data_IF_504563771693
#
_entry.id   IF_504563771693
#
_cell.length_a   1.000
_cell.length_b   1.000
_cell.length_c   1.000
_cell.angle_alpha   90.00
_cell.angle_beta   90.00
_cell.angle_gamma   90.00
#
_symmetry.space_group_name_H-M   'P 1'
#
loop_
_entity.id
_entity.type
_entity.pdbx_description
1 polymer ?
#
# COMPACT_ATOMS: atom_id res chain seq x y z
N UNK A 1 2.61 -3.43 31.09
CA UNK A 1 1.99 -3.58 29.89
C UNK A 1 1.34 -2.28 29.77
N UNK A 2 1.33 -1.37 28.78
CA UNK A 2 0.30 -0.55 28.50
C UNK A 2 -1.28 -0.90 28.77
N UNK A 3 -2.06 -0.38 29.74
CA UNK A 3 -3.36 -0.49 29.51
C UNK A 3 -4.49 -0.26 28.56
N UNK A 4 -4.10 -0.27 27.70
CA UNK A 4 -5.42 0.61 26.43
C UNK A 4 -4.40 0.37 25.07
N UNK A 5 -5.11 1.17 24.17
CA UNK A 5 -4.53 1.62 22.73
C UNK A 5 -3.19 2.19 22.63
N UNK A 6 -2.22 1.87 22.22
CA UNK A 6 -1.47 2.58 21.41
C UNK A 6 -1.33 2.97 20.02
N UNK A 7 -1.60 4.46 20.35
CA UNK A 7 -1.23 4.72 18.54
C UNK A 7 -0.10 4.43 18.31
N UNK A 8 -0.47 3.81 16.86
CA UNK A 8 0.55 3.84 15.84
C UNK A 8 0.28 3.91 14.38
N UNK A 9 1.09 4.86 13.52
CA UNK A 9 1.17 5.81 12.48
C UNK A 9 2.03 4.87 11.71
N UNK A 10 0.90 4.47 11.19
CA UNK A 10 1.05 3.51 9.77
C UNK A 10 0.88 4.83 8.35
N UNK A 11 1.41 4.96 7.85
CA UNK A 11 1.51 6.46 6.83
C UNK A 11 1.40 5.58 5.52
N UNK A 12 0.21 6.07 4.39
CA UNK A 12 0.13 5.42 2.97
C UNK A 12 1.03 6.07 1.90
N UNK A 13 1.53 7.70 2.63
CA UNK A 13 2.13 8.19 2.17
C UNK A 13 2.78 9.15 2.37
N UNK A 14 3.80 9.26 2.00
CA UNK A 14 5.23 10.40 2.93
C UNK A 14 5.34 11.62 1.57
N UNK A 15 5.42 12.69 2.22
CA UNK A 15 5.90 13.89 1.32
C UNK A 15 5.37 13.69 -0.44
N UNK A 16 3.75 12.95 -0.72
CA UNK A 16 3.51 13.42 -2.05
C UNK A 16 3.62 11.44 -2.92
N UNK A 17 4.60 10.48 -1.97
CA UNK A 17 4.72 9.46 -2.13
C UNK A 17 4.18 8.40 -1.64
N UNK A 18 3.62 7.80 -2.65
CA UNK A 18 2.91 6.17 -1.74
C UNK A 18 3.53 5.17 -0.83
N UNK A 19 3.86 5.11 -0.14
CA UNK A 19 4.04 4.03 1.10
C UNK A 19 3.74 2.83 0.65
N UNK A 20 4.35 1.81 -0.07
CA UNK A 20 4.12 0.34 -0.47
C UNK A 20 3.27 -0.55 0.77
N UNK A 21 2.53 -1.15 0.09
CA UNK A 21 1.74 -1.98 1.54
C UNK A 21 2.48 -3.09 2.38
N UNK A 22 3.57 -3.60 1.83
CA UNK A 22 4.30 -4.06 2.19
C UNK A 22 5.72 -3.39 3.09
N UNK A 23 5.90 -2.16 3.00
CA UNK A 23 6.86 -1.54 3.95
C UNK A 23 5.89 -1.23 4.98
N UNK A 24 4.96 -0.62 4.74
CA UNK A 24 3.16 -0.52 5.69
C UNK A 24 3.59 -2.29 6.83
N UNK A 25 3.31 -2.86 6.23
CA UNK A 25 3.28 -4.29 6.60
C UNK A 25 4.48 -4.66 7.68
N UNK A 26 5.67 -3.93 6.86
CA UNK A 26 7.02 -4.70 7.47
C UNK A 26 6.94 -3.84 8.76
N UNK A 27 7.04 -2.47 8.81
CA UNK A 27 6.36 -1.45 10.00
C UNK A 27 5.79 -1.94 11.07
N UNK A 28 4.77 -3.12 10.33
CA UNK A 28 3.55 -3.24 11.69
C UNK A 28 4.61 -4.55 12.22
N UNK A 29 4.84 -5.30 11.61
CA UNK A 29 5.49 -6.59 11.98
C UNK A 29 7.02 -6.09 13.05
N UNK A 30 7.32 -5.26 12.67
CA UNK A 30 8.93 -4.83 13.44
C UNK A 30 8.42 -4.39 14.74
N UNK A 31 7.33 -3.31 14.85
CA UNK A 31 6.72 -3.11 15.77
C UNK A 31 6.31 -4.48 16.83
N UNK A 32 5.10 -5.00 15.92
CA UNK A 32 5.30 -6.40 16.96
C UNK A 32 6.55 -7.24 17.36
N UNK A 33 7.47 -6.91 16.51
CA UNK A 33 8.84 -8.03 17.23
C UNK A 33 8.80 -7.08 18.67
N UNK A 34 9.43 -5.68 18.40
CA UNK A 34 9.80 -5.00 19.60
C UNK A 34 8.90 -5.05 20.67
N UNK A 35 7.57 -4.83 20.46
CA UNK A 35 6.82 -5.61 21.78
C UNK A 35 6.77 -7.03 22.08
N UNK A 36 6.90 -7.85 21.13
CA UNK A 36 6.77 -8.94 21.90
C UNK A 36 8.16 -9.32 22.48
N UNK A 37 9.57 -8.57 22.10
CA UNK A 37 10.86 -8.71 22.38
C UNK A 37 10.85 -7.97 24.08
N UNK A 38 9.50 -7.49 24.01
CA UNK A 38 9.06 -6.46 25.86
C UNK A 38 8.13 -7.18 26.29
N UNK A 39 8.37 -8.44 26.16
CA UNK A 39 7.32 -9.34 26.92
C UNK A 39 5.81 -9.31 26.39
N UNK A 40 5.16 -8.91 25.69
CA UNK A 40 4.05 -8.92 24.79
C UNK A 40 3.82 -10.78 24.64
N UNK A 41 2.91 -10.70 24.44
CA UNK A 41 2.37 -12.22 24.71
C UNK A 41 1.78 -12.61 22.80
N UNK A 42 0.65 -11.31 22.80
CA UNK A 42 -0.22 -11.24 21.57
C UNK A 42 -0.03 -9.38 21.35
N UNK A 43 0.60 -9.29 20.04
CA UNK A 43 0.66 -7.94 19.60
C UNK A 43 -0.54 -7.52 18.35
N UNK A 44 -2.02 -7.07 18.66
CA UNK A 44 -2.81 -6.52 17.64
C UNK A 44 -2.65 -5.20 17.05
N UNK A 45 -2.98 -5.54 15.83
CA UNK A 45 -3.17 -4.16 15.01
C UNK A 45 -5.03 -3.75 14.92
N UNK A 46 -5.86 -2.71 15.30
CA UNK A 46 -6.75 -2.64 14.35
C UNK A 46 -6.84 -2.43 13.24
N UNK A 47 -8.06 -2.82 12.46
CA UNK A 47 -8.41 -3.04 11.03
C UNK A 47 -10.14 -2.42 11.00
N UNK A 48 -10.01 -1.79 10.06
CA UNK A 48 -11.70 -0.98 9.33
C UNK A 48 -11.73 -2.65 8.44
N UNK A 49 -12.85 -3.39 9.04
CA UNK A 49 -13.16 -4.34 8.31
C UNK A 49 -14.82 -4.17 7.76
N UNK A 50 -14.89 -5.06 6.70
CA UNK A 50 -16.69 -5.57 6.62
C UNK A 50 -16.81 -6.72 7.03
N UNK A 51 -18.26 -6.96 7.73
CA UNK A 51 -18.77 -8.06 8.39
C UNK A 51 -17.93 -9.39 8.21
N UNK A 52 -17.96 -9.52 6.93
CA UNK A 52 -17.50 -11.27 6.09
C UNK A 52 -16.28 -11.01 6.85
N UNK A 53 -15.37 -10.06 6.84
CA UNK A 53 -14.04 -9.97 7.17
C UNK A 53 -13.79 -10.15 8.89
N UNK A 54 -14.83 -9.76 9.33
CA UNK A 54 -14.78 -9.40 11.33
C UNK A 54 -14.98 -11.08 11.33
N UNK A 55 -16.12 -11.93 10.60
CA UNK A 55 -16.53 -13.17 11.07
C UNK A 55 -15.13 -14.17 10.34
N UNK A 56 -14.68 -13.79 9.54
CA UNK A 56 -13.93 -14.88 9.31
C UNK A 56 -12.53 -14.53 10.29
N UNK A 57 -12.20 -13.44 10.46
CA UNK A 57 -10.97 -13.19 11.41
C UNK A 57 -11.24 -14.05 12.89
N UNK A 58 -12.49 -13.64 13.68
CA UNK A 58 -12.45 -13.93 14.43
C UNK A 58 -12.72 -15.91 14.72
N UNK A 59 -13.39 -16.47 13.48
CA UNK A 59 -13.51 -17.93 13.19
C UNK A 59 -11.98 -18.48 13.02
N UNK A 60 -10.99 -18.08 12.42
CA UNK A 60 -9.86 -18.26 12.40
C UNK A 60 -8.96 -18.85 13.50
N UNK A 61 -9.20 -17.18 14.58
CA UNK A 61 -8.35 -17.58 15.78
C UNK A 61 -9.50 -18.34 16.81
N UNK A 62 -10.31 -18.55 16.95
CA UNK A 62 -10.99 -19.79 17.42
C UNK A 62 -10.97 -20.84 17.29
N UNK A 63 -10.43 -21.29 16.18
CA UNK A 63 -9.59 -22.03 15.67
C UNK A 63 -8.52 -22.76 15.91
N UNK A 64 -7.82 -21.84 16.37
CA UNK A 64 -5.77 -21.78 16.97
C UNK A 64 -5.09 -21.25 15.38
N UNK A 65 -5.94 -20.91 13.93
CA UNK A 65 -5.00 -20.39 13.18
C UNK A 65 -4.61 -19.07 13.31
N UNK A 66 -3.83 -18.52 12.32
CA UNK A 66 -2.98 -17.08 12.50
C UNK A 66 -3.66 -16.64 11.34
N UNK A 67 -3.60 -17.17 10.08
CA UNK A 67 -3.89 -16.77 8.75
C UNK A 67 -5.28 -16.61 8.36
N UNK A 68 -5.65 -15.34 8.40
CA UNK A 68 -7.15 -15.27 8.48
C UNK A 68 -8.03 -14.97 6.98
N UNK A 69 -6.48 -14.76 5.86
CA UNK A 69 -6.81 -14.68 4.51
C UNK A 69 -7.86 -13.87 4.54
N UNK A 70 -7.23 -12.33 5.05
CA UNK A 70 -7.75 -11.04 4.61
C UNK A 70 -7.04 -10.23 3.05
N UNK A 71 -8.32 -10.48 2.36
CA UNK A 71 -8.00 -9.31 1.21
C UNK A 71 -8.34 -8.16 0.49
N UNK A 72 -8.26 -7.66 -0.08
CA UNK A 72 -8.90 -6.40 -0.70
C UNK A 72 -7.81 -5.15 -0.93
N UNK A 73 -8.41 -3.68 -0.62
CA UNK A 73 -7.85 -2.67 -1.04
C UNK A 73 -7.04 -2.30 0.19
N UNK A 74 -6.65 -1.28 0.15
CA UNK A 74 -5.62 -0.21 1.42
C UNK A 74 -5.48 -1.29 2.47
N UNK A 75 -6.31 -0.67 3.73
CA UNK A 75 -5.42 -1.79 4.95
C UNK A 75 -5.95 -3.22 4.76
N UNK A 76 -6.47 -3.41 4.40
CA UNK A 76 -7.09 -5.01 3.70
C UNK A 76 -5.54 -5.73 3.11
N UNK A 77 -4.85 -5.12 2.13
CA UNK A 77 -3.98 -4.97 1.07
C UNK A 77 -2.56 -5.35 2.42
N UNK A 78 -2.74 -4.70 3.28
CA UNK A 78 -1.60 -4.14 4.03
C UNK A 78 -1.45 -5.66 5.19
N UNK A 79 -2.85 -6.00 5.27
CA UNK A 79 -3.16 -7.63 6.26
C UNK A 79 -3.06 -8.67 5.74
N UNK A 80 -3.08 -8.66 4.15
CA UNK A 80 -2.36 -9.83 3.50
C UNK A 80 -1.28 -9.64 3.07
N UNK A 81 -0.10 -8.68 3.02
CA UNK A 81 0.99 -8.38 3.10
C UNK A 81 1.44 -9.09 4.12
N UNK A 82 0.99 -8.59 5.36
CA UNK A 82 1.53 -8.96 7.10
C UNK A 82 1.26 -10.36 6.69
N UNK A 83 0.44 -11.22 6.15
CA UNK A 83 0.34 -12.62 6.44
C UNK A 83 1.23 -13.15 5.19
N UNK A 84 2.31 -12.78 4.85
CA UNK A 84 2.92 -13.39 3.91
C UNK A 84 4.10 -13.01 4.39
N UNK A 85 4.41 -11.72 4.96
CA UNK A 85 5.71 -11.48 5.14
C UNK A 85 5.84 -12.59 6.54
N UNK A 86 4.69 -12.96 7.43
CA UNK A 86 4.78 -13.83 8.56
C UNK A 86 5.15 -15.40 7.92
N UNK A 87 5.36 -15.66 6.90
CA UNK A 87 5.89 -16.62 5.63
C UNK A 87 7.28 -16.66 5.46
N UNK A 88 7.72 -16.26 5.80
CA UNK A 88 9.15 -15.87 5.52
C UNK A 88 10.04 -16.08 6.80
N UNK A 89 11.26 -16.35 6.81
CA UNK A 89 11.84 -16.45 8.04
C UNK A 89 12.24 -15.34 9.17
N UNK A 90 12.26 -14.28 8.65
CA UNK A 90 12.42 -12.81 8.76
C UNK A 90 11.08 -12.53 10.31
N UNK A 91 9.77 -12.98 9.96
CA UNK A 91 8.96 -13.13 10.58
C UNK A 91 7.99 -14.03 11.12
N UNK A 92 8.59 -15.43 10.71
CA UNK A 92 7.86 -16.51 11.02
C UNK A 92 7.65 -16.46 12.34
N UNK A 93 8.25 -16.16 13.31
CA UNK A 93 8.44 -16.52 14.94
C UNK A 93 7.46 -16.11 15.42
N UNK A 94 6.54 -15.19 14.81
CA UNK A 94 5.49 -13.36 15.31
C UNK A 94 4.15 -14.54 14.56
N UNK A 95 4.14 -15.75 14.33
CA UNK A 95 2.39 -16.73 13.55
C UNK A 95 1.50 -16.59 14.47
N UNK A 96 1.96 -16.46 15.77
CA UNK A 96 1.56 -17.21 17.29
C UNK A 96 1.40 -15.92 17.93
N UNK A 97 1.75 -14.61 17.53
CA UNK A 97 1.92 -13.45 18.63
C UNK A 97 1.44 -12.26 17.50
N UNK A 98 1.28 -12.43 16.04
CA UNK A 98 0.49 -10.84 15.56
C UNK A 98 -0.96 -11.41 15.64
N UNK A 99 -1.83 -10.42 15.58
CA UNK A 99 -3.24 -10.10 15.52
C UNK A 99 -3.64 -9.21 14.57
N UNK A 100 -4.30 -9.16 13.98
CA UNK A 100 -5.59 -8.34 13.35
C UNK A 100 -6.84 -8.03 14.12
N UNK A 101 -6.55 -6.92 14.55
CA UNK A 101 -8.19 -7.08 15.31
C UNK A 101 -8.92 -6.26 14.68
N UNK A 102 -10.21 -6.48 14.38
CA UNK A 102 -11.35 -6.22 13.31
C UNK A 102 -12.49 -5.19 14.07
N UNK A 103 -12.28 -3.95 13.33
CA UNK A 103 -13.58 -3.17 13.94
C UNK A 103 -14.56 -3.36 12.64
N UNK A 104 -16.37 -4.13 13.04
CA UNK A 104 -16.96 -3.72 12.01
C UNK A 104 -17.29 -2.44 11.30
N UNK A 105 -17.16 -1.91 10.63
CA UNK A 105 -17.92 -0.73 9.76
C UNK A 105 -18.15 -0.77 8.78
N UNK A 106 -19.08 -1.93 7.68
CA UNK A 106 -20.06 -1.93 7.19
C UNK A 106 -20.45 -3.37 6.57
N UNK A 107 -21.06 -3.61 6.14
CA UNK A 107 -20.88 -5.15 5.32
C UNK A 107 -21.59 -5.01 3.83
N UNK A 108 -21.46 -6.22 3.14
CA UNK A 108 -21.88 -6.33 1.79
C UNK A 108 -23.32 -6.96 1.84
N UNK A 109 -24.16 -6.48 1.07
CA UNK A 109 -25.68 -7.30 0.85
C UNK A 109 -25.41 -8.49 -0.15
N UNK A 110 -26.79 -9.27 -0.60
CA UNK A 110 -26.08 -10.45 -1.68
C UNK A 110 -25.82 -10.01 -2.95
N UNK A 111 -26.03 -8.43 -3.40
CA UNK A 111 -25.95 -8.00 -4.21
C UNK A 111 -24.11 -7.42 -4.76
N UNK A 112 -23.42 -7.65 -3.32
CA UNK A 112 -22.14 -6.97 -3.53
C UNK A 112 -21.98 -5.56 -2.81
N UNK A 113 -23.22 -4.93 -3.08
CA UNK A 113 -23.52 -3.44 -2.28
C UNK A 113 -22.97 -2.91 -1.19
N UNK A 114 -22.07 -2.38 -0.90
CA UNK A 114 -21.29 -1.89 0.33
C UNK A 114 -23.24 -1.18 0.87
N UNK A 115 -23.09 -1.64 2.14
CA UNK A 115 -24.63 -1.23 3.47
C UNK A 115 -23.94 -1.40 4.56
N UNK A 116 -24.74 -0.82 5.25
CA UNK A 116 -24.26 -0.59 6.74
C UNK A 116 -24.31 -1.90 7.60
N UNK A 117 -23.32 -2.07 8.81
CA UNK A 117 -23.48 -3.25 9.20
C UNK A 117 -24.17 -2.47 10.67
N UNK A 118 -24.95 -3.79 11.28
CA UNK A 118 -25.71 -3.79 12.38
C UNK A 118 -25.14 -3.12 13.57
N UNK A 119 -25.34 -2.34 14.49
CA UNK A 119 -24.73 -1.60 15.31
C UNK A 119 -24.51 -2.50 16.60
N UNK A 120 -25.30 -4.00 16.49
CA UNK A 120 -24.90 -4.64 17.79
C UNK A 120 -23.75 -5.65 16.75
N UNK A 121 -23.10 -5.73 15.65
CA UNK A 121 -21.93 -5.73 14.84
C UNK A 121 -21.03 -5.23 15.03
N UNK A 122 -21.36 -4.08 15.20
CA UNK A 122 -20.19 -2.72 15.58
C UNK A 122 -19.75 -2.74 16.85
N UNK A 123 -20.60 -3.25 18.36
CA UNK A 123 -20.61 -3.20 19.56
C UNK A 123 -19.55 -4.42 19.92
N UNK A 124 -20.05 -5.29 19.46
CA UNK A 124 -19.39 -7.27 19.34
C UNK A 124 -17.87 -6.71 18.72
N UNK A 125 -17.78 -5.97 17.82
CA UNK A 125 -16.40 -6.12 17.34
C UNK A 125 -15.47 -5.47 18.57
N UNK A 126 -15.83 -3.97 18.66
CA UNK A 126 -15.49 -3.18 20.08
C UNK A 126 -14.97 -4.02 21.21
N UNK A 127 -16.57 -4.79 21.68
CA UNK A 127 -16.06 -5.64 22.95
C UNK A 127 -14.81 -6.66 22.50
N UNK A 128 -14.93 -7.33 21.66
CA UNK A 128 -13.80 -8.02 21.03
C UNK A 128 -12.29 -7.63 20.82
N UNK A 129 -12.37 -6.51 21.18
CA UNK A 129 -11.18 -5.88 21.24
C UNK A 129 -10.73 -4.74 22.14
N UNK A 130 -11.54 -4.87 23.11
CA UNK A 130 -11.40 -4.74 24.42
C UNK A 130 -11.00 -5.84 25.07
N UNK A 131 -11.61 -6.87 24.90
CA UNK A 131 -11.11 -8.46 25.58
C UNK A 131 -9.73 -8.49 24.99
N UNK A 132 -9.52 -8.66 23.61
CA UNK A 132 -7.95 -8.96 23.36
C UNK A 132 -7.19 -8.11 24.11
N UNK A 133 -7.23 -6.61 24.97
CA UNK A 133 -6.51 -5.61 25.85
C UNK A 133 -6.27 -6.24 27.13
N UNK A 134 -8.07 -7.06 27.70
CA UNK A 134 -7.99 -7.41 29.04
C UNK A 134 -7.27 -9.00 29.14
N UNK A 135 -6.90 -9.72 28.19
CA UNK A 135 -6.54 -10.79 28.09
C UNK A 135 -5.33 -10.47 27.92
N UNK A 136 -4.45 -9.34 28.07
CA UNK A 136 -2.99 -9.24 28.32
C UNK A 136 -2.40 -8.92 27.12
N UNK A 137 -2.84 -8.12 25.67
CA UNK A 137 -2.36 -8.46 24.16
C UNK A 137 -2.39 -6.65 24.39
N UNK A 138 -1.00 -6.29 23.76
CA UNK A 138 -0.64 -4.94 23.04
C UNK A 138 -1.72 -4.64 21.97
N UNK A 139 -2.86 -3.73 21.94
CA UNK A 139 -3.21 -3.03 20.65
C UNK A 139 -3.03 -1.86 20.36
N UNK A 140 -1.82 -1.85 18.76
CA UNK A 140 -1.81 -1.15 17.84
C UNK A 140 -2.94 -0.34 17.57
N UNK A 141 -3.19 1.03 18.28
CA UNK A 141 -4.05 1.93 17.42
C UNK A 141 -3.78 2.30 15.83
N UNK A 142 -4.32 2.00 14.86
CA UNK A 142 -3.53 2.37 13.37
C UNK A 142 -4.15 3.83 13.33
N UNK A 143 -3.13 4.61 12.76
CA UNK A 143 -3.37 5.92 12.63
C UNK A 143 -2.90 6.19 11.46
N UNK A 144 -3.01 7.28 10.70
CA UNK A 144 -2.07 7.66 9.15
C UNK A 144 -2.02 9.21 9.47
N UNK A 145 -1.59 9.72 8.32
CA UNK A 145 -1.26 11.04 7.59
C UNK A 145 -2.76 11.90 7.72
N UNK A 146 -3.46 11.36 7.73
CA UNK A 146 -4.92 11.66 7.33
C UNK A 146 -6.05 11.70 8.63
N UNK A 147 -5.39 10.77 10.09
CA UNK A 147 -6.45 10.27 10.89
C UNK A 147 -6.19 11.34 11.73
N UNK A 148 -7.38 12.05 12.30
CA UNK A 148 -7.09 13.44 13.26
C UNK A 148 -6.49 12.83 14.67
N UNK A 149 -5.90 14.05 15.51
CA UNK A 149 -5.77 13.61 16.75
C UNK A 149 -7.07 12.89 17.88
N UNK A 150 -6.62 11.78 18.32
CA UNK A 150 -7.55 10.90 19.09
C UNK A 150 -8.24 10.67 18.80
N UNK A 151 -7.97 9.96 17.26
CA UNK A 151 -8.99 9.05 15.98
C UNK A 151 -8.05 7.81 15.88
N UNK A 152 -8.36 6.91 15.39
CA UNK A 152 -7.98 5.94 14.37
C UNK A 152 -8.48 5.56 13.11
N UNK A 153 -7.47 5.16 12.31
CA UNK A 153 -7.78 5.03 11.08
C UNK A 153 -9.38 4.21 10.39
N UNK A 154 -10.50 4.04 11.00
CA UNK A 154 -11.38 2.96 10.98
C UNK A 154 -12.75 3.78 10.27
N UNK A 155 -13.18 3.23 9.52
CA UNK A 155 -14.26 4.19 8.84
C UNK A 155 -14.32 4.83 7.39
N UNK A 156 -12.82 4.52 6.98
CA UNK A 156 -12.39 5.09 5.86
C UNK A 156 -12.86 4.70 4.43
N UNK A 157 -12.47 5.30 3.59
CA UNK A 157 -12.66 4.20 2.52
C UNK A 157 -14.31 4.52 1.94
N UNK A 158 -14.61 3.01 1.52
CA UNK A 158 -16.19 2.19 1.21
C UNK A 158 -16.91 2.45 2.01
N UNK A 159 -16.79 2.21 3.82
CA UNK A 159 -17.73 2.51 4.95
C UNK A 159 -18.25 3.81 5.11
N UNK A 160 -17.36 4.93 4.83
CA UNK A 160 -17.12 6.54 4.88
C UNK A 160 -18.75 6.64 4.19
N UNK A 161 -18.88 6.17 3.42
CA UNK A 161 -20.70 6.59 2.71
C UNK A 161 -21.41 5.75 3.22
N UNK A 162 -21.85 4.82 3.84
CA UNK A 162 -22.65 4.01 4.44
C UNK A 162 -22.81 3.71 6.03
N UNK A 163 -21.66 4.03 6.62
CA UNK A 163 -21.93 4.40 8.25
C UNK A 163 -22.37 5.26 8.69
N UNK A 164 -23.24 4.90 9.70
CA UNK A 164 -23.82 5.96 10.31
C UNK A 164 -23.14 6.84 11.26
N UNK A 165 -23.71 7.89 11.70
CA UNK A 165 -22.89 8.98 12.34
C UNK A 165 -22.89 8.32 14.27
N UNK A 166 -24.44 7.25 14.50
CA UNK A 166 -24.02 7.10 15.51
C UNK A 166 -23.19 6.12 15.81
N UNK A 167 -22.83 5.22 14.79
CA UNK A 167 -21.53 4.17 14.59
C UNK A 167 -20.17 4.54 14.91
N UNK A 168 -19.90 5.41 14.32
CA UNK A 168 -18.83 6.69 14.14
C UNK A 168 -18.91 7.40 15.56
N UNK A 169 -19.80 7.93 16.07
CA UNK A 169 -19.66 8.06 17.85
C UNK A 169 -19.11 6.44 18.54
N UNK A 170 -20.39 5.87 18.27
CA UNK A 170 -19.72 4.62 18.84
C UNK A 170 -18.33 4.26 19.03
N UNK A 171 -17.57 4.05 18.23
CA UNK A 171 -15.86 4.07 17.74
C UNK A 171 -15.39 4.68 18.25
N UNK A 172 -15.23 6.37 18.27
CA UNK A 172 -14.71 7.22 18.66
C UNK A 172 -14.93 7.50 20.03
N UNK A 173 -16.28 6.85 20.94
CA UNK A 173 -16.45 7.02 21.89
C UNK A 173 -15.09 5.94 22.92
N UNK A 174 -15.49 4.99 22.33
CA UNK A 174 -14.37 3.75 22.55
C UNK A 174 -13.08 4.53 22.43
N UNK A 175 -12.86 4.14 21.16
CA UNK A 175 -11.17 5.15 20.85
C UNK A 175 -10.82 5.50 22.75
N UNK A 176 -11.41 7.19 22.82
CA UNK A 176 -11.40 7.98 23.42
C UNK A 176 -11.22 7.39 25.09
N UNK A 177 -12.02 6.18 25.52
CA UNK A 177 -12.11 5.47 26.47
C UNK A 177 -10.97 4.61 26.81
N UNK A 178 -10.36 3.99 25.40
CA UNK A 178 -9.55 2.97 25.74
C UNK A 178 -7.95 3.45 25.11
N UNK A 179 -7.73 4.54 24.68
CA UNK A 179 -6.75 5.44 24.52
C UNK A 179 -5.88 5.47 25.85
N UNK A 180 -4.81 4.84 25.78
CA UNK A 180 -3.38 5.07 26.91
C UNK A 180 -3.56 6.61 26.91
N UNK A 181 -3.68 7.09 28.35
CA UNK A 181 -3.41 8.46 28.32
C UNK A 181 -1.54 8.58 28.96
N UNK A 182 -1.00 9.49 28.14
CA UNK A 182 0.18 9.64 28.93
C UNK A 182 0.77 9.59 30.63
N UNK A 183 0.98 8.66 30.88
CA UNK A 183 1.13 8.13 32.19
C UNK A 183 2.50 9.56 32.56
N UNK A 184 1.78 10.36 33.00
CA UNK A 184 3.08 11.50 33.93
C UNK A 184 3.80 10.57 35.44
N UNK A 185 3.76 9.55 35.04
CA UNK A 185 4.67 8.47 36.01
C UNK A 185 6.23 7.46 35.80
N UNK A 186 6.99 8.32 35.44
CA UNK A 186 8.22 7.36 35.53
C UNK A 186 8.91 8.65 35.69
N UNK A 187 8.90 9.43 37.01
CA UNK A 187 10.54 10.70 37.53
C UNK A 187 10.86 9.59 38.25
N UNK A 188 11.73 9.08 37.83
CA UNK A 188 12.96 8.39 38.60
C UNK A 188 14.16 8.81 37.91
N UNK A 189 15.50 9.30 38.72
CA UNK A 189 16.43 9.94 38.34
C UNK A 189 16.98 9.57 37.07
N UNK A 190 17.23 10.51 36.06
CA UNK A 190 18.83 10.16 35.38
C UNK A 190 20.14 10.05 36.11
N UNK A 191 20.38 8.47 36.12
CA UNK A 191 22.00 8.59 37.12
C UNK A 191 22.94 8.60 34.91
N UNK A 192 23.80 8.71 35.28
CA UNK A 192 24.56 9.17 34.11
C UNK A 192 24.66 7.81 33.23
N UNK A 193 24.59 7.98 32.06
CA UNK A 193 24.79 6.64 31.16
C UNK A 193 26.14 6.77 31.05
N UNK A 194 27.05 5.77 30.95
CA UNK A 194 28.51 5.46 30.76
C UNK A 194 28.04 5.36 28.68
N UNK A 195 29.46 5.73 27.98
CA UNK A 195 29.11 5.94 26.87
C UNK A 195 29.92 4.28 26.23
N UNK A 196 29.17 3.48 25.06
CA UNK A 196 29.76 2.06 24.92
C UNK A 196 28.84 1.90 23.62
N UNK A 197 29.64 3.20 22.79
CA UNK A 197 29.87 3.00 21.33
C UNK A 197 29.34 1.80 20.28
N UNK A 198 27.89 2.68 19.09
CA UNK A 198 27.30 2.09 18.52
C UNK A 198 26.18 2.56 18.06
N UNK A 199 25.89 4.55 17.63
CA UNK A 199 25.45 4.96 17.13
C UNK A 199 25.85 5.54 15.85
N UNK A 200 26.99 5.54 15.68
CA UNK A 200 27.71 6.06 14.02
C UNK A 200 27.29 5.32 13.02
N UNK A 201 26.53 4.18 12.68
CA UNK A 201 26.08 3.80 11.78
C UNK A 201 24.74 3.64 11.08
N UNK A 202 23.71 4.26 12.02
CA UNK A 202 22.55 4.38 11.66
C UNK A 202 22.29 5.91 11.22
N UNK A 203 22.68 6.80 11.23
CA UNK A 203 22.99 8.41 10.45
C UNK A 203 23.39 8.14 9.22
N UNK A 204 24.76 7.82 9.04
CA UNK A 204 25.40 7.83 8.30
C UNK A 204 24.63 6.84 6.64
N UNK A 205 23.09 5.68 6.89
CA UNK A 205 22.40 5.28 6.26
C UNK A 205 21.52 6.18 6.08
N UNK A 206 20.83 6.62 7.01
CA UNK A 206 19.72 7.95 7.06
C UNK A 206 19.91 8.71 5.75
N UNK A 207 21.18 9.37 5.92
CA UNK A 207 21.70 10.58 4.83
C UNK A 207 21.81 10.20 3.43
N UNK A 208 22.57 8.94 3.87
CA UNK A 208 22.67 8.11 2.05
C UNK A 208 21.12 7.84 1.98
N UNK A 209 20.13 7.46 2.32
CA UNK A 209 18.66 7.36 1.59
C UNK A 209 17.85 8.80 1.46
N UNK A 210 18.38 9.85 2.14
CA UNK A 210 17.94 11.07 1.76
C UNK A 210 18.41 11.85 1.17
N UNK A 211 19.67 11.25 1.03
CA UNK A 211 20.03 11.94 -1.07
C UNK A 211 19.55 11.16 -2.10
N UNK A 212 19.58 9.70 -1.81
CA UNK A 212 18.16 9.12 -2.52
C UNK A 212 17.10 9.28 -3.25
N UNK A 213 16.18 9.81 -1.66
CA UNK A 213 15.12 10.13 -1.83
C UNK A 213 14.62 11.31 -2.51
N UNK A 214 15.68 12.28 -2.59
CA UNK A 214 15.88 13.79 -3.23
C UNK A 214 15.92 13.44 -4.50
N UNK A 215 16.52 12.31 -4.87
CA UNK A 215 16.90 12.72 -6.46
C UNK A 215 15.41 11.79 -7.06
N UNK A 216 14.66 11.07 -6.18
CA UNK A 216 13.35 10.78 -6.70
C UNK A 216 12.32 11.71 -6.60
N UNK A 217 12.29 12.83 -5.86
CA UNK A 217 11.12 13.81 -6.03
C UNK A 217 10.68 14.26 -6.92
N UNK A 218 11.18 14.18 -8.08
CA UNK A 218 11.38 14.81 -9.27
C UNK A 218 11.34 13.60 -10.59
N UNK A 219 11.10 12.84 -10.38
CA UNK A 219 10.52 11.77 -11.93
C UNK A 219 9.59 12.14 -12.77
N UNK A 220 9.52 13.01 -13.73
CA UNK A 220 8.72 13.20 -14.73
C UNK A 220 8.94 12.39 -15.87
N UNK A 221 7.95 11.92 -16.31
CA UNK A 221 7.62 10.68 -17.30
C UNK A 221 6.86 11.53 -18.58
N UNK A 222 7.60 11.50 -19.52
CA UNK A 222 7.36 11.31 -21.09
C UNK A 222 6.51 10.27 -21.90
N UNK A 223 5.68 10.59 -22.26
CA UNK A 223 4.98 9.33 -23.15
C UNK A 223 4.66 9.66 -24.85
N UNK A 224 5.14 9.01 -25.38
CA UNK A 224 4.98 8.98 -26.83
C UNK A 224 4.29 7.92 -27.16
N UNK A 225 3.14 8.11 -27.98
CA UNK A 225 2.30 7.58 -28.74
C UNK A 225 1.49 7.97 -29.83
N UNK A 226 1.25 6.94 -30.76
CA UNK A 226 0.81 7.56 -32.15
C UNK A 226 -0.78 7.88 -31.85
N UNK A 227 -1.26 7.49 -30.93
CA UNK A 227 -2.93 6.81 -30.46
C UNK A 227 -3.50 8.42 -29.17
N UNK A 228 -2.62 9.56 -29.42
CA UNK A 228 -2.72 9.99 -28.08
C UNK A 228 -3.99 10.34 -27.49
N UNK A 229 -5.36 10.66 -28.41
CA UNK A 229 -6.79 10.95 -28.07
C UNK A 229 -6.90 9.40 -27.34
N UNK A 230 -6.75 8.47 -28.11
CA UNK A 230 -7.07 7.10 -27.14
C UNK A 230 -6.62 6.63 -25.95
N UNK A 231 -5.56 7.46 -25.45
CA UNK A 231 -4.76 7.31 -24.64
C UNK A 231 -4.96 8.47 -23.25
N UNK A 232 -5.66 9.20 -24.20
CA UNK A 232 -6.29 10.81 -23.32
C UNK A 232 -7.54 10.32 -22.71
N UNK A 233 -8.60 9.26 -23.23
CA UNK A 233 -9.77 9.06 -23.17
C UNK A 233 -9.77 8.12 -21.92
N UNK A 234 -8.79 6.72 -22.16
CA UNK A 234 -8.50 5.97 -21.71
C UNK A 234 -7.63 6.38 -20.15
N UNK A 235 -6.69 7.54 -19.95
CA UNK A 235 -6.64 7.83 -18.31
C UNK A 235 -7.49 8.56 -18.05
N UNK A 236 -8.53 9.25 -18.69
CA UNK A 236 -9.87 10.04 -17.94
C UNK A 236 -10.80 9.08 -17.35
N UNK A 237 -10.81 7.87 -17.89
CA UNK A 237 -11.64 6.80 -17.68
C UNK A 237 -11.43 6.31 -16.22
N UNK A 238 -9.83 6.03 -16.58
CA UNK A 238 -8.74 5.50 -15.34
C UNK A 238 -8.68 6.00 -13.95
N UNK A 239 -8.66 7.58 -13.97
CA UNK A 239 -8.30 8.16 -12.98
C UNK A 239 -9.77 8.87 -12.29
N UNK A 240 -10.59 9.12 -13.13
CA UNK A 240 -11.38 9.57 -12.90
C UNK A 240 -11.86 11.11 -13.08
N UNK A 241 -12.88 11.34 -12.91
CA UNK A 241 -13.22 13.09 -13.65
C UNK A 241 -12.60 14.06 -12.67
N UNK A 242 -12.82 13.91 -11.33
CA UNK A 242 -11.93 15.12 -10.45
C UNK A 242 -10.36 15.16 -10.57
N UNK A 243 -9.86 13.82 -10.46
CA UNK A 243 -8.72 13.82 -10.93
C UNK A 243 -8.03 14.49 -12.11
N UNK A 244 -8.79 14.42 -13.15
CA UNK A 244 -8.53 14.86 -14.31
C UNK A 244 -8.74 16.42 -14.02
N UNK A 245 -9.75 16.71 -13.66
CA UNK A 245 -9.81 18.11 -13.57
C UNK A 245 -8.70 18.63 -12.84
N UNK A 246 -8.28 18.29 -11.77
CA UNK A 246 -7.13 18.64 -10.76
C UNK A 246 -5.58 18.42 -11.11
N UNK A 247 -5.72 17.41 -12.81
CA UNK A 247 -4.01 16.64 -12.27
C UNK A 247 -4.52 16.98 -13.92
N UNK A 248 -4.99 17.79 -14.92
CA UNK A 248 -4.75 17.72 -16.30
C UNK A 248 -3.73 17.06 -16.94
N UNK A 249 -3.81 16.34 -18.04
CA UNK A 249 -2.69 15.92 -18.81
C UNK A 249 -1.96 17.22 -19.62
N UNK A 250 -0.48 17.24 -19.84
CA UNK A 250 -0.15 18.68 -20.04
C UNK A 250 0.53 17.77 -21.30
N UNK A 251 0.97 18.31 -22.58
CA UNK A 251 1.46 18.47 -23.32
C UNK A 251 2.68 18.80 -23.73
N UNK A 252 4.10 18.44 -23.43
CA UNK A 252 5.36 19.15 -23.81
C UNK A 252 5.14 19.67 -25.11
N UNK A 253 6.54 20.27 -25.49
CA UNK A 253 6.73 21.52 -26.23
C UNK A 253 7.69 20.06 -27.55
N UNK A 254 8.03 19.35 -27.17
CA UNK A 254 8.13 17.82 -27.75
C UNK A 254 6.90 16.83 -28.47
N UNK A 255 5.82 17.47 -28.15
CA UNK A 255 4.80 16.93 -28.49
C UNK A 255 4.35 15.14 -27.56
N UNK A 256 5.55 15.25 -26.44
CA UNK A 256 4.79 14.34 -25.75
C UNK A 256 4.13 14.39 -24.31
N UNK A 257 3.22 13.43 -24.22
CA UNK A 257 2.14 13.46 -23.24
C UNK A 257 2.63 13.56 -21.96
N UNK A 258 2.14 13.88 -20.94
CA UNK A 258 2.91 13.90 -19.40
C UNK A 258 1.66 13.74 -18.28
N UNK A 259 1.28 12.81 -18.12
CA UNK A 259 0.45 12.16 -17.30
C UNK A 259 0.61 11.97 -15.71
N UNK A 260 -0.19 12.39 -14.86
CA UNK A 260 -0.06 12.07 -13.39
C UNK A 260 -0.74 11.17 -12.82
N UNK A 261 0.13 10.28 -12.63
CA UNK A 261 -0.80 9.47 -11.68
C UNK A 261 -1.07 9.46 -10.27
N UNK A 262 -1.87 8.31 -9.19
CA UNK A 262 -2.55 8.66 -8.21
C UNK A 262 -0.70 8.11 -7.37
N UNK A 263 -0.47 6.91 -7.82
CA UNK A 263 1.07 6.31 -7.67
C UNK A 263 1.70 5.78 -8.70
N UNK A 264 3.04 5.62 -8.58
CA UNK A 264 3.69 4.16 -9.47
C UNK A 264 2.55 2.80 -9.54
N UNK A 265 1.86 2.32 -8.91
CA UNK A 265 1.23 1.43 -8.97
C UNK A 265 0.35 1.81 -10.43
N UNK A 266 -0.47 2.76 -9.69
CA UNK A 266 -2.04 3.35 -10.87
C UNK A 266 -0.96 3.39 -12.43
N UNK A 267 -0.12 4.01 -11.94
CA UNK A 267 0.62 4.07 -14.01
C UNK A 267 0.74 3.27 -14.25
N UNK A 268 1.69 1.97 -13.35
CA UNK A 268 1.83 1.06 -13.94
C UNK A 268 0.62 0.06 -14.22
N UNK A 269 -0.53 -0.20 -13.52
CA UNK A 269 -1.88 -0.45 -14.18
C UNK A 269 -2.60 -0.33 -15.25
N UNK A 270 -2.25 1.33 -15.52
CA UNK A 270 -2.40 2.07 -16.31
C UNK A 270 -2.42 1.38 -17.66
N UNK A 271 -0.86 1.48 -17.44
CA UNK A 271 -0.31 1.40 -19.21
C UNK A 271 0.17 -0.28 -19.69
N UNK A 272 -0.43 -1.20 -18.45
CA UNK A 272 -0.72 -2.97 -18.31
C UNK A 272 -1.76 -2.75 -18.95
N UNK A 273 -2.69 -2.14 -18.52
CA UNK A 273 -4.35 -1.84 -19.66
C UNK A 273 -4.02 -1.52 -20.85
N UNK A 274 -3.25 -0.80 -21.38
CA UNK A 274 -3.08 0.33 -22.63
C UNK A 274 -2.56 -1.17 -23.40
N UNK A 275 -1.27 -1.56 -23.07
CA UNK A 275 -0.78 -2.72 -23.82
C UNK A 275 -1.54 -3.77 -23.91
N UNK A 276 -2.53 -4.23 -22.83
CA UNK A 276 -3.37 -5.27 -23.10
C UNK A 276 -4.45 -5.16 -24.10
N UNK A 277 -4.64 -3.85 -24.45
CA UNK A 277 -5.47 -3.13 -25.23
C UNK A 277 -4.82 -3.04 -26.49
N UNK A 278 -3.93 -3.50 -26.61
CA UNK A 278 -3.18 -3.46 -27.98
C UNK A 278 -2.37 -2.02 -28.55
N UNK A 279 -2.60 -1.09 -27.71
CA UNK A 279 -2.04 0.09 -27.74
C UNK A 279 -0.08 0.44 -28.04
N UNK A 280 0.12 1.32 -28.83
CA UNK A 280 1.78 1.13 -28.80
C UNK A 280 1.94 2.40 -28.24
N UNK A 281 2.83 2.52 -27.43
CA UNK A 281 3.61 3.45 -26.72
C UNK A 281 5.05 3.40 -26.09
N UNK A 282 5.45 4.51 -26.00
CA UNK A 282 7.31 4.57 -25.38
C UNK A 282 7.02 5.68 -24.20
N UNK A 283 7.79 5.48 -23.04
CA UNK A 283 7.85 5.70 -21.94
C UNK A 283 8.97 6.33 -21.76
N UNK A 284 8.97 7.52 -21.10
CA UNK A 284 10.75 8.40 -21.23
C UNK A 284 10.70 9.02 -19.77
N UNK A 285 11.71 8.38 -19.17
CA UNK A 285 12.21 9.33 -18.29
C UNK A 285 12.69 10.95 -18.31
N UNK A 286 11.86 12.16 -18.37
CA UNK A 286 12.42 13.29 -18.48
C UNK A 286 13.40 13.98 -18.15
N UNK A 287 13.86 13.05 -16.94
CA UNK A 287 15.37 14.17 -16.55
C UNK A 287 16.63 13.38 -17.58
N UNK A 288 16.36 12.22 -17.89
CA UNK A 288 17.90 11.50 -18.75
C UNK A 288 17.33 10.84 -20.18
N UNK A 289 16.04 11.29 -20.52
CA UNK A 289 15.92 11.22 -21.84
C UNK A 289 15.80 9.73 -22.38
N UNK A 290 15.87 8.81 -21.13
CA UNK A 290 15.64 7.33 -21.21
C UNK A 290 14.70 6.55 -21.48
N UNK A 291 14.58 5.41 -22.00
CA UNK A 291 13.71 5.10 -22.33
C UNK A 291 13.02 4.10 -21.23
N UNK A 292 12.18 4.20 -20.24
CA UNK A 292 11.66 2.84 -18.89
C UNK A 292 11.00 1.87 -19.25
N UNK A 293 10.07 1.88 -20.31
CA UNK A 293 8.88 1.10 -20.85
C UNK A 293 8.76 1.42 -21.95
N UNK A 294 7.89 0.63 -22.71
CA UNK A 294 7.53 0.49 -23.78
C UNK A 294 6.11 -1.04 -23.99
N UNK A 295 5.51 -0.38 -24.89
CA UNK A 295 4.47 -1.57 -25.45
C UNK A 295 4.43 -1.38 -27.27
N UNK A 296 4.43 -2.50 -28.11
CA UNK A 296 4.49 -2.16 -29.65
C UNK A 296 3.33 -2.73 -29.86
N UNK A 297 2.35 -2.82 -29.07
CA UNK A 297 1.06 -3.32 -29.30
C UNK A 297 0.40 -4.91 -29.05
N UNK A 298 1.68 -5.23 -28.96
CA UNK A 298 1.43 -7.12 -28.52
C UNK A 298 0.45 -7.99 -27.50
N UNK A 299 0.21 -6.45 -27.08
CA UNK A 299 -0.78 -7.16 -25.53
C UNK A 299 0.62 -7.13 -24.65
N UNK A 300 1.75 -6.13 -24.25
CA UNK A 300 2.57 -6.77 -23.73
C UNK A 300 3.40 -5.67 -23.37
N UNK A 301 3.86 -5.03 -21.84
CA UNK A 301 4.85 -3.95 -21.38
C UNK A 301 5.66 -4.63 -21.04
N UNK A 302 6.91 -4.18 -21.60
CA UNK A 302 8.42 -4.16 -22.25
C UNK A 302 9.32 -2.86 -21.05
N UNK A 303 10.26 -3.77 -20.51
CA UNK A 303 11.21 -2.55 -20.09
C UNK A 303 12.06 -3.33 -21.46
N UNK A 304 13.08 -1.72 -21.98
CA UNK A 304 14.26 -1.69 -22.67
C UNK A 304 15.10 -2.36 -22.01
N UNK A 305 15.88 -3.48 -22.49
CA UNK A 305 17.41 -4.09 -21.53
C UNK A 305 18.64 -4.10 -22.78
N UNK A 306 20.13 -4.31 -22.34
CA UNK A 306 20.94 -4.70 -23.45
C UNK A 306 20.77 -5.70 -24.18
N UNK A 307 20.26 -6.66 -23.42
CA UNK A 307 20.41 -8.47 -23.21
C UNK A 307 18.94 -8.36 -24.33
N UNK A 308 18.35 -7.32 -24.60
CA UNK A 308 17.04 -7.84 -24.99
C UNK A 308 15.92 -6.85 -24.22
N UNK A 309 14.20 -7.15 -24.78
CA UNK A 309 13.10 -6.63 -23.74
C UNK A 309 12.88 -7.53 -23.31
N UNK A 310 12.75 -7.46 -21.97
CA UNK A 310 12.21 -7.76 -20.72
C UNK A 310 11.15 -7.52 -20.56
N UNK A 311 9.54 -8.99 -20.01
CA UNK A 311 8.11 -8.78 -19.97
C UNK A 311 8.45 -7.71 -18.58
N UNK A 312 7.25 -6.81 -18.46
CA UNK A 312 6.68 -6.08 -16.85
C UNK A 312 5.80 -6.81 -16.63
N UNK A 313 6.35 -8.04 -15.70
CA UNK A 313 5.33 -8.86 -14.51
C UNK A 313 4.83 -8.54 -13.67
N UNK A 314 6.01 -7.16 -13.12
CA UNK A 314 5.88 -6.73 -11.74
C UNK A 314 4.81 -5.89 -11.21
N UNK A 315 5.23 -5.20 -9.88
CA UNK A 315 3.62 -4.05 -9.15
C UNK A 315 4.21 -2.56 -9.95
N UNK A 316 5.88 -2.50 -10.51
CA UNK A 316 6.34 -1.12 -10.82
C UNK A 316 6.99 -1.63 -12.09
N UNK A 317 6.61 -0.68 -13.11
CA UNK A 317 7.65 -0.40 -14.33
C UNK A 317 8.11 0.54 -13.99
N UNK A 318 8.80 1.50 -12.69
CA UNK A 318 9.92 1.87 -12.46
C UNK A 318 11.26 1.37 -12.70
N UNK A 319 12.08 1.97 -13.27
CA UNK A 319 13.62 0.73 -13.33
C UNK A 319 14.11 1.60 -11.33
N UNK A 320 14.66 0.42 -11.08
CA UNK A 320 15.93 0.76 -9.90
C UNK A 320 16.75 2.03 -9.70
N UNK A 321 17.55 2.55 -8.68
CA UNK A 321 18.25 3.12 -9.24
C UNK A 321 19.44 3.12 -10.08
N UNK A 322 20.45 1.78 -9.79
CA UNK A 322 21.33 1.00 -10.66
C UNK A 322 20.56 0.68 -11.50
N UNK A 323 19.42 0.50 -11.85
CA UNK A 323 19.04 0.17 -13.68
C UNK A 323 19.08 0.99 -14.73
N UNK A 324 18.72 2.40 -14.10
CA UNK A 324 18.90 3.34 -15.15
C UNK A 324 19.94 3.92 -16.04
N UNK A 325 21.24 3.55 -15.51
CA UNK A 325 22.41 3.69 -16.56
C UNK A 325 22.35 2.43 -17.47
N UNK A 326 21.68 1.60 -17.11
CA UNK A 326 21.85 0.75 -18.57
C UNK A 326 20.34 0.98 -19.47
N UNK A 327 19.77 1.87 -19.45
CA UNK A 327 18.26 2.18 -20.31
C UNK A 327 19.30 2.78 -21.58
N UNK A 328 18.54 2.04 -22.70
CA UNK A 328 19.09 3.25 -23.90
C UNK A 328 18.23 4.88 -24.09
N UNK A 329 18.98 5.78 -24.26
CA UNK A 329 18.38 6.82 -24.72
C UNK A 329 17.06 6.48 -25.44
N UNK A 330 16.23 7.63 -25.71
CA UNK A 330 15.15 7.70 -26.99
C UNK A 330 15.80 8.42 -28.35
N UNK A 331 16.55 8.43 -28.19
CA UNK A 331 17.38 8.71 -29.48
C UNK A 331 17.67 6.84 -30.30
N UNK A 332 18.46 6.56 -29.66
CA UNK A 332 19.18 5.13 -30.24
C UNK A 332 17.66 4.02 -29.79
N UNK A 333 17.01 4.27 -29.23
CA UNK A 333 16.07 3.17 -28.89
C UNK A 333 15.00 3.01 -30.31
N UNK A 334 15.22 1.95 -30.92
CA UNK A 334 13.90 1.32 -32.12
C UNK A 334 13.42 0.39 -31.13
N UNK A 335 11.84 0.60 -31.23
CA UNK A 335 11.21 0.02 -30.79
C UNK A 335 10.96 -1.36 -31.54
N UNK A 336 10.99 -2.55 -30.93
CA UNK A 336 10.75 -4.07 -31.96
C UNK A 336 9.70 -4.00 -32.38
N UNK A 337 9.78 -4.13 -33.83
CA UNK A 337 8.47 -4.85 -34.64
C UNK A 337 7.45 -5.63 -33.38
N UNK A 338 6.03 -5.41 -33.90
CA UNK A 338 5.50 -6.64 -33.00
C UNK A 338 5.45 -8.22 -33.75
N UNK A 339 5.84 -9.30 -32.64
CA UNK A 339 5.73 -10.71 -33.22
C UNK A 339 4.66 -11.02 -33.70
N UNK A 340 4.62 -11.21 -34.97
CA UNK A 340 3.60 -11.72 -35.91
C UNK A 340 3.31 -13.44 -35.52
N UNK A 341 1.82 -13.21 -34.84
CA UNK A 341 1.43 -14.17 -34.46
C UNK A 341 0.85 -15.05 -35.53
N UNK A 342 1.74 -16.28 -35.66
CA UNK A 342 1.77 -17.69 -36.45
C UNK A 342 0.08 -18.55 -36.29
N UNK A 343 -0.87 -17.47 -37.12
CA UNK A 343 -1.80 -18.20 -37.40
C UNK A 343 -1.45 -19.11 -37.70
N UNK A 344 -1.84 -20.66 -37.53
CA UNK A 344 -1.77 -21.71 -38.10
C UNK A 344 -2.79 -21.64 -39.00
N UNK A 345 -2.24 -22.14 -40.38
CA UNK A 345 -3.10 -22.25 -41.31
C UNK A 345 -3.27 -23.76 -41.82
N UNK A 346 -4.36 -23.94 -40.92
CA UNK A 346 -5.10 -25.25 -41.04
C UNK A 346 -5.66 -25.69 -42.26
N UNK A 347 -5.21 -25.83 -43.62
CA UNK A 347 -5.73 -26.15 -44.31
C UNK A 347 -6.61 -27.57 -44.30
N UNK A 348 -7.81 -28.05 -44.64
CA UNK A 348 -8.38 -29.23 -44.99
C UNK A 348 -8.17 -29.44 -46.31
N UNK A 349 -7.37 -30.58 -46.14
CA UNK A 349 -7.31 -31.55 -47.92
C UNK A 349 -8.70 -32.09 -47.88
#
# INVERSE_FOLDING_TARGET
MPKGIVPFRVDFEKNGVGVSTRAQAAQILDEVARQHANGAKTVGITYSANQAQTDKIQSTYKNGGWKTGTDGSNQAAVISEIEQLLTTPKYQHLQGVYRTVPITTMKYDSTGKAVTAKDTDVEESLKGASKFMDDGGVLLGWTNQTTAPGRLAIGGGVASGVQTSAQKSMINNWVKNNLSSPTLDDDLPMAPLKPTVSETSSVQALQASEEEEAQRKKKSIGIQSEQVEALLAAYKKHCGEQWFKDNPPEKGEDGRLKLTFKSDEDMTDFFKKQAESGNSFIMVDEKTNKVIAYSNGDGKLYKPGKDGPQEITGKTLLPKAGEMNDLPDLKDFKMPAKAATQESVSQPQ
#
